data_IF_283270435068
#
_entry.id   IF_283270435068
#
_cell.length_a   1.000
_cell.length_b   1.000
_cell.length_c   1.000
_cell.angle_alpha   90.00
_cell.angle_beta   90.00
_cell.angle_gamma   90.00
#
_symmetry.space_group_name_H-M   'P 1'
#
loop_
_entity.id
_entity.type
_entity.pdbx_description
1 polymer ?
#
# COMPACT_ATOMS: atom_id res chain seq x y z
N UNK A 1 11.82 -7.37 9.96
CA UNK A 1 10.58 -6.37 9.57
C UNK A 1 10.64 -4.92 10.89
N UNK A 2 11.20 -3.97 9.85
CA UNK A 2 11.24 -2.70 10.58
C UNK A 2 10.32 -2.14 10.91
N UNK A 3 9.22 -1.34 11.34
CA UNK A 3 8.02 -0.34 11.82
C UNK A 3 8.57 0.95 11.80
N UNK A 4 7.92 1.68 11.22
CA UNK A 4 8.14 3.47 11.35
C UNK A 4 7.14 3.72 12.03
N UNK A 5 7.24 4.37 13.17
CA UNK A 5 6.02 5.33 13.60
C UNK A 5 6.01 6.59 12.91
N UNK A 6 5.08 7.40 12.46
CA UNK A 6 4.59 8.33 11.64
C UNK A 6 4.14 9.28 12.67
N UNK A 7 4.25 10.83 12.48
CA UNK A 7 3.96 12.10 13.69
C UNK A 7 3.13 11.66 13.82
N UNK A 8 2.00 10.67 13.88
CA UNK A 8 0.72 10.90 14.53
C UNK A 8 1.01 9.58 15.81
N UNK A 9 1.92 8.77 15.76
CA UNK A 9 2.14 7.81 16.94
C UNK A 9 2.19 6.55 16.48
N UNK A 10 1.36 6.17 15.02
CA UNK A 10 1.25 5.02 14.73
C UNK A 10 2.42 4.09 14.02
N UNK A 11 2.20 3.32 13.91
CA UNK A 11 2.80 2.30 13.48
C UNK A 11 2.34 2.20 12.28
N UNK A 12 3.49 1.95 11.20
CA UNK A 12 3.77 2.28 9.60
C UNK A 12 4.90 0.94 9.19
N UNK A 13 4.92 1.04 8.06
CA UNK A 13 5.85 0.42 6.91
C UNK A 13 7.47 1.35 7.34
N UNK A 14 8.33 0.38 7.11
CA UNK A 14 9.73 1.20 7.41
C UNK A 14 10.00 2.74 6.12
N UNK A 15 9.00 2.28 5.56
CA UNK A 15 9.22 3.55 4.49
C UNK A 15 8.50 3.43 3.37
N UNK A 16 7.23 4.57 2.78
CA UNK A 16 6.43 4.94 2.01
C UNK A 16 5.54 6.07 1.49
N UNK A 17 5.86 6.43 0.82
CA UNK A 17 5.42 7.97 0.38
C UNK A 17 4.42 8.02 -0.61
N UNK A 18 3.69 8.97 -1.28
CA UNK A 18 3.06 9.27 -2.55
C UNK A 18 4.07 9.47 -3.69
N UNK A 19 3.47 8.94 -5.01
CA UNK A 19 3.61 8.75 -6.18
C UNK A 19 3.74 10.52 -6.39
N UNK A 20 4.55 11.26 -6.55
CA UNK A 20 4.93 12.67 -7.17
C UNK A 20 4.56 13.04 -8.61
N UNK A 21 3.95 14.01 -9.24
CA UNK A 21 3.50 14.19 -10.59
C UNK A 21 5.33 13.96 -11.16
N UNK A 22 5.66 13.51 -12.51
CA UNK A 22 7.04 13.38 -12.92
C UNK A 22 7.81 12.05 -12.37
N UNK A 23 7.86 11.49 -11.44
CA UNK A 23 8.61 10.52 -11.02
C UNK A 23 8.47 9.42 -11.37
N UNK A 24 9.06 8.43 -11.60
CA UNK A 24 9.05 6.87 -11.35
C UNK A 24 8.49 6.44 -10.09
N UNK A 25 8.04 4.85 -10.41
CA UNK A 25 7.37 4.30 -9.18
C UNK A 25 8.65 3.77 -8.17
N UNK A 26 9.91 3.50 -9.14
CA UNK A 26 10.81 2.70 -8.35
C UNK A 26 11.94 4.11 -8.08
N UNK A 27 11.58 4.99 -8.29
CA UNK A 27 12.01 6.61 -8.39
C UNK A 27 11.66 7.00 -6.74
N UNK A 28 10.34 6.68 -7.31
CA UNK A 28 10.03 7.79 -5.34
C UNK A 28 10.08 6.57 -4.48
N UNK A 29 9.90 5.30 -4.62
CA UNK A 29 10.81 4.32 -3.27
C UNK A 29 11.87 4.28 -2.97
N UNK A 30 12.89 4.78 -4.29
CA UNK A 30 14.25 5.20 -3.40
C UNK A 30 14.49 6.46 -3.30
N UNK A 31 13.63 7.40 -3.31
CA UNK A 31 12.98 8.86 -3.26
C UNK A 31 13.23 8.50 -1.43
N UNK A 32 11.60 7.84 -0.96
CA UNK A 32 11.56 7.96 0.40
C UNK A 32 11.95 7.38 1.35
N UNK A 33 13.19 6.10 0.45
CA UNK A 33 13.73 5.26 1.52
C UNK A 33 14.69 5.90 2.15
N UNK A 34 15.46 7.06 1.32
CA UNK A 34 16.48 7.79 1.70
C UNK A 34 16.30 9.08 2.65
N UNK A 35 15.10 9.46 2.53
CA UNK A 35 13.91 10.51 3.49
C UNK A 35 13.77 10.19 4.80
N UNK A 36 13.03 9.60 4.51
CA UNK A 36 12.14 8.67 6.15
C UNK A 36 13.37 7.81 6.82
N UNK A 37 14.04 7.09 6.10
CA UNK A 37 15.23 6.04 7.05
C UNK A 37 16.27 6.06 6.45
N UNK A 38 16.79 7.07 5.74
CA UNK A 38 18.29 7.30 5.64
C UNK A 38 19.32 5.86 5.11
N UNK A 39 18.40 5.26 4.01
CA UNK A 39 18.94 4.26 3.47
C UNK A 39 20.19 4.81 2.21
N UNK A 40 20.95 4.52 2.62
CA UNK A 40 22.51 4.74 1.24
C UNK A 40 21.74 3.73 -0.05
N UNK A 41 22.03 4.43 -1.10
CA UNK A 41 21.98 4.34 -2.50
C UNK A 41 22.54 2.73 -2.84
N UNK A 42 23.85 2.65 -2.30
CA UNK A 42 23.95 1.06 -2.44
C UNK A 42 23.34 0.05 -2.20
N UNK A 43 22.18 0.41 -0.87
CA UNK A 43 21.59 -1.10 -0.40
C UNK A 43 20.09 -0.71 -1.05
N UNK A 44 19.60 0.69 -1.81
CA UNK A 44 18.45 1.18 -2.45
C UNK A 44 18.50 0.43 -4.08
N UNK A 45 19.66 0.48 -4.60
CA UNK A 45 20.45 -0.65 -5.72
C UNK A 45 19.45 -2.15 -5.68
N UNK A 46 19.51 -2.82 -4.53
CA UNK A 46 18.48 -4.36 -4.36
C UNK A 46 17.16 -3.96 -4.12
N UNK A 47 16.87 -2.90 -4.26
CA UNK A 47 15.06 -2.85 -4.47
C UNK A 47 14.63 -3.90 -5.09
N UNK A 48 13.97 -5.14 -4.75
CA UNK A 48 13.28 -5.75 -5.51
C UNK A 48 11.55 -5.71 -5.79
N UNK A 49 10.74 -5.42 -7.13
CA UNK A 49 9.25 -4.94 -7.27
C UNK A 49 8.62 -6.42 -6.57
N UNK A 50 7.61 -6.03 -5.70
CA UNK A 50 6.94 -7.24 -4.89
C UNK A 50 5.82 -7.37 -5.33
N UNK A 51 5.19 -6.65 -6.59
CA UNK A 51 4.02 -6.63 -6.54
C UNK A 51 2.69 -5.11 -6.18
N UNK A 52 1.61 -5.27 -5.79
CA UNK A 52 0.89 -4.46 -5.76
C UNK A 52 -0.59 -4.53 -4.62
N UNK A 53 -0.75 -4.04 -3.73
CA UNK A 53 -2.09 -4.13 -2.68
C UNK A 53 -2.93 -3.17 -3.18
N UNK A 54 -4.08 -3.45 -3.77
CA UNK A 54 -5.43 -2.31 -4.06
C UNK A 54 -6.99 -2.97 -2.88
N UNK A 55 -7.03 -1.49 -2.60
CA UNK A 55 -7.85 -1.69 -1.57
C UNK A 55 -8.99 -0.09 -1.65
N UNK A 56 -9.90 -0.37 -0.87
CA UNK A 56 -10.88 0.74 -0.27
C UNK A 56 -10.35 0.74 1.09
N UNK A 57 -10.30 2.48 1.15
CA UNK A 57 -10.58 2.54 2.68
C UNK A 57 -11.48 3.66 3.18
N UNK A 58 -12.38 3.38 3.95
CA UNK A 58 -12.75 4.55 4.44
C UNK A 58 -12.86 5.24 5.60
N UNK A 59 -12.99 7.08 5.57
CA UNK A 59 -12.86 7.84 6.72
C UNK A 59 -14.12 8.25 6.70
N UNK A 60 -14.11 9.52 7.43
CA UNK A 60 -15.12 10.70 7.59
C UNK A 60 -15.26 11.39 5.99
N UNK A 61 -14.20 11.25 5.53
CA UNK A 61 -14.23 11.96 4.59
C UNK A 61 -14.62 11.18 3.14
N UNK A 62 -15.36 10.26 3.39
CA UNK A 62 -15.67 9.45 2.53
C UNK A 62 -14.69 8.25 1.97
N UNK A 63 -15.17 7.25 0.96
CA UNK A 63 -14.55 6.15 0.39
C UNK A 63 -13.01 6.46 -0.62
N UNK A 64 -12.20 5.98 -0.48
CA UNK A 64 -10.76 6.19 -0.97
C UNK A 64 -10.38 4.80 -1.42
N UNK A 65 -10.35 4.75 -3.48
CA UNK A 65 -9.32 3.64 -3.64
C UNK A 65 -8.14 3.99 -3.49
N UNK A 66 -7.19 3.40 -3.02
CA UNK A 66 -6.00 2.74 -2.72
C UNK A 66 -5.23 2.05 -3.52
N UNK A 67 -3.61 2.13 -4.26
CA UNK A 67 -2.77 1.07 -4.93
C UNK A 67 -1.27 1.26 -4.24
N UNK A 68 -0.99 0.13 -3.98
CA UNK A 68 0.31 0.63 -3.02
C UNK A 68 1.25 -0.42 -3.82
N UNK A 69 2.57 0.54 -4.18
CA UNK A 69 3.13 -0.46 -5.32
C UNK A 69 4.25 -0.60 -4.13
N UNK A 70 4.15 -2.20 -3.92
CA UNK A 70 5.42 -2.65 -2.91
C UNK A 70 6.58 -3.10 -3.78
N UNK A 71 7.18 -2.77 -2.44
CA UNK A 71 8.84 -2.86 -2.83
C UNK A 71 9.24 -4.19 -1.46
N UNK A 72 9.94 -5.06 -1.57
CA UNK A 72 10.87 -5.46 -0.97
C UNK A 72 12.32 -5.04 -0.55
N UNK A 73 13.25 -5.11 0.28
CA UNK A 73 14.57 -4.61 0.45
C UNK A 73 15.13 -5.17 1.77
N UNK A 74 16.02 -6.72 1.25
CA UNK A 74 16.96 -7.26 2.75
C UNK A 74 17.93 -6.62 3.06
N UNK A 75 17.79 -6.25 4.43
CA UNK A 75 18.98 -5.11 4.31
C UNK A 75 19.78 -5.86 5.47
N UNK A 76 21.26 -5.36 5.43
CA UNK A 76 22.12 -6.25 6.52
C UNK A 76 21.91 -5.90 8.25
N UNK A 77 22.03 -6.95 8.62
CA UNK A 77 21.85 -7.31 10.24
C UNK A 77 22.37 -5.87 11.01
N UNK A 78 23.26 -5.66 10.47
CA UNK A 78 24.11 -4.12 11.49
C UNK A 78 23.32 -2.71 10.90
N UNK A 79 22.71 -3.01 9.87
CA UNK A 79 21.89 -1.46 9.20
C UNK A 79 20.79 -0.95 10.77
N UNK A 80 21.26 0.33 10.88
CA UNK A 80 20.09 1.15 11.92
C UNK A 80 19.36 2.32 11.45
N UNK A 81 18.16 1.87 10.49
CA UNK A 81 17.81 3.05 10.20
C UNK A 81 17.87 4.09 10.92
N UNK A 82 17.43 5.60 10.43
CA UNK A 82 17.71 7.04 11.05
C UNK A 82 16.57 7.97 10.29
N UNK A 83 15.69 8.36 11.39
CA UNK A 83 15.31 9.46 10.36
C UNK A 83 15.86 10.85 9.92
N UNK A 84 15.81 11.23 8.78
CA UNK A 84 16.28 12.36 7.81
C UNK A 84 15.78 13.67 7.98
N UNK A 85 14.50 13.03 7.60
CA UNK A 85 13.38 14.80 7.89
C UNK A 85 12.70 15.22 8.51
N UNK A 86 12.49 14.72 9.16
CA UNK A 86 11.62 14.64 10.97
C UNK A 86 10.28 14.15 10.75
N UNK A 87 9.69 13.33 9.59
CA UNK A 87 8.13 12.67 9.55
C UNK A 87 8.02 11.46 10.46
N UNK A 88 9.68 10.39 10.95
CA UNK A 88 9.24 9.38 11.41
C UNK A 88 10.34 9.48 12.89
N UNK A 89 9.33 9.49 13.62
CA UNK A 89 9.57 9.78 14.99
C UNK A 89 10.40 8.67 15.54
N UNK A 90 10.36 7.26 15.28
CA UNK A 90 10.99 6.23 15.55
C UNK A 90 11.06 4.82 14.83
N UNK A 91 12.25 4.03 14.88
CA UNK A 91 12.00 2.46 14.24
C UNK A 91 12.39 1.80 15.13
N UNK A 92 11.63 0.56 15.02
CA UNK A 92 11.54 -0.62 15.92
C UNK A 92 11.66 -2.15 15.06
N UNK A 93 12.81 -2.98 15.10
CA UNK A 93 13.04 -4.11 14.68
C UNK A 93 12.09 -5.06 15.28
N UNK A 94 11.05 -5.76 14.67
CA UNK A 94 10.20 -6.66 14.80
C UNK A 94 10.50 -7.99 14.48
N UNK A 95 10.25 -9.32 15.28
CA UNK A 95 9.80 -10.58 14.47
C UNK A 95 8.48 -10.38 13.75
N UNK A 96 8.67 -11.46 12.43
CA UNK A 96 7.50 -11.16 11.61
C UNK A 96 5.95 -11.46 12.25
N UNK A 97 6.23 -12.90 13.02
CA UNK A 97 5.18 -12.67 14.10
C UNK A 97 4.51 -11.82 15.08
N UNK A 98 5.74 -10.96 15.69
CA UNK A 98 5.24 -9.73 16.69
C UNK A 98 4.82 -8.53 15.69
N UNK A 99 5.28 -8.43 14.51
CA UNK A 99 3.96 -7.50 13.73
C UNK A 99 2.81 -7.79 13.29
N UNK A 100 3.07 -9.06 13.07
CA UNK A 100 1.16 -9.88 12.56
C UNK A 100 0.42 -9.43 14.03
N UNK A 101 1.15 -9.26 15.33
CA UNK A 101 0.26 -9.48 16.33
C UNK A 101 -0.07 -7.72 16.35
N UNK A 102 1.00 -7.15 15.92
CA UNK A 102 0.74 -5.49 16.07
C UNK A 102 -0.44 -5.09 14.85
N UNK A 103 -0.32 -5.61 14.12
CA UNK A 103 -1.54 -4.98 12.64
C UNK A 103 -2.67 -5.07 13.47
N UNK A 104 -3.24 -6.03 14.37
CA UNK A 104 -4.86 -5.77 15.15
C UNK A 104 -4.81 -4.66 15.54
N UNK A 105 -3.57 -3.84 16.36
CA UNK A 105 -3.53 -2.73 16.65
C UNK A 105 -3.93 -1.66 16.86
N UNK A 106 -5.58 -0.99 17.99
CA UNK A 106 -5.65 0.61 16.59
C UNK A 106 -4.77 0.96 16.45
N UNK A 107 -3.37 1.31 17.18
CA UNK A 107 -2.26 1.93 16.61
C UNK A 107 -1.19 0.77 15.72
N UNK A 108 -1.77 0.86 14.67
CA UNK A 108 -1.15 0.34 13.43
C UNK A 108 -2.11 0.73 12.39
N UNK A 109 -1.95 1.88 11.68
CA UNK A 109 -2.03 2.85 10.77
C UNK A 109 -2.66 1.94 9.32
N UNK A 110 -3.91 2.16 9.51
CA UNK A 110 -5.07 0.85 8.56
C UNK A 110 -4.32 0.84 7.13
N UNK A 111 -4.03 1.89 6.56
CA UNK A 111 -3.30 2.02 4.90
C UNK A 111 -2.38 1.23 4.80
N UNK A 112 -1.57 0.64 5.75
CA UNK A 112 -0.37 0.26 5.45
C UNK A 112 -0.40 -1.49 6.00
N UNK A 113 -1.61 -2.14 6.99
CA UNK A 113 -1.61 -2.85 7.34
C UNK A 113 -1.77 -3.92 6.01
N UNK A 114 -2.30 -3.68 5.14
CA UNK A 114 -2.38 -4.32 3.30
C UNK A 114 -1.03 -5.08 2.79
N UNK A 115 0.00 -3.87 3.16
CA UNK A 115 1.23 -3.94 2.53
C UNK A 115 2.50 -5.29 3.55
N UNK A 116 1.65 -5.08 4.87
CA UNK A 116 2.53 -5.90 6.10
C UNK A 116 1.74 -7.24 5.61
N UNK A 117 0.77 -7.28 5.18
CA UNK A 117 -0.38 -8.84 5.21
C UNK A 117 0.55 -9.31 4.08
N UNK A 118 0.45 -8.99 2.78
CA UNK A 118 0.75 -9.19 1.43
C UNK A 118 2.38 -10.13 2.14
N UNK A 119 3.18 -9.17 2.25
CA UNK A 119 4.85 -9.86 2.57
C UNK A 119 4.84 -10.63 3.59
N UNK A 120 3.86 -10.71 4.64
CA UNK A 120 3.65 -12.40 5.33
C UNK A 120 2.92 -13.30 4.63
N UNK A 121 2.39 -13.03 3.68
CA UNK A 121 1.82 -14.26 2.96
C UNK A 121 2.88 -14.72 1.70
N UNK A 122 3.65 -13.79 1.22
CA UNK A 122 4.71 -14.31 0.23
C UNK A 122 5.79 -14.84 0.98
N UNK A 123 5.87 -14.42 2.56
CA UNK A 123 6.94 -14.87 3.02
C UNK A 123 6.21 -16.04 4.04
N UNK A 124 5.22 -16.53 3.66
CA UNK A 124 4.74 -18.16 4.18
C UNK A 124 4.47 -18.43 5.61
N UNK A 125 4.35 -17.04 6.62
CA UNK A 125 3.93 -16.71 7.65
C UNK A 125 2.49 -16.97 8.31
N UNK A 126 1.73 -15.85 6.59
CA UNK A 126 0.20 -16.16 6.76
C UNK A 126 0.20 -17.29 5.76
N UNK A 127 -0.73 -18.31 6.10
CA UNK A 127 -1.13 -19.47 4.91
C UNK A 127 -2.14 -19.92 5.11
N UNK A 128 -2.94 -20.85 3.77
CA UNK A 128 -4.14 -21.43 3.82
C UNK A 128 -4.42 -22.31 4.89
N UNK A 129 -3.30 -22.95 5.73
CA UNK A 129 -3.52 -23.68 6.59
C UNK A 129 -3.67 -23.01 8.21
N UNK A 130 -3.26 -22.21 8.02
CA UNK A 130 -3.29 -21.14 9.75
C UNK A 130 -4.12 -20.37 9.46
N UNK A 131 -4.49 -19.62 8.74
CA UNK A 131 -5.83 -18.54 8.53
C UNK A 131 -6.98 -18.73 7.55
N UNK A 132 -8.35 -19.02 8.75
CA UNK A 132 -9.29 -19.79 7.81
C UNK A 132 -10.11 -18.89 6.79
N UNK A 133 -10.12 -17.66 6.49
CA UNK A 133 -10.70 -16.88 5.66
C UNK A 133 -9.00 -16.29 4.73
N UNK A 134 -8.45 -17.01 4.39
CA UNK A 134 -7.62 -16.75 3.32
C UNK A 134 -7.71 -16.30 2.31
N UNK A 135 -8.46 -16.98 1.84
CA UNK A 135 -8.88 -16.56 0.42
C UNK A 135 -9.48 -14.97 0.34
N UNK A 136 -10.26 -14.61 1.09
CA UNK A 136 -10.80 -13.63 1.38
C UNK A 136 -9.80 -12.25 1.89
N UNK A 137 -9.31 -12.75 2.35
CA UNK A 137 -8.10 -12.00 2.47
C UNK A 137 -7.23 -11.17 1.46
N UNK A 138 -6.61 -12.46 1.03
CA UNK A 138 -6.18 -11.79 -0.71
C UNK A 138 -7.23 -11.37 -2.01
N UNK A 139 -8.04 -11.61 -1.75
CA UNK A 139 -9.36 -10.75 -2.48
C UNK A 139 -9.28 -9.37 -2.17
N UNK A 140 -9.21 -9.21 -0.98
CA UNK A 140 -9.60 -7.64 -0.38
C UNK A 140 -7.95 -7.24 -0.28
N UNK A 141 -6.96 -7.93 -0.29
CA UNK A 141 -5.64 -6.86 -0.85
C UNK A 141 -5.58 -7.13 -2.11
N UNK A 142 -6.61 -7.09 -3.06
CA UNK A 142 -6.79 -6.91 -4.36
C UNK A 142 -7.44 -6.99 -5.04
N UNK A 143 -8.66 -5.57 -4.91
CA UNK A 143 -9.51 -5.15 -5.05
C UNK A 143 -9.36 -5.06 -6.50
N UNK A 144 -10.15 -5.34 -7.71
CA UNK A 144 -9.90 -4.64 -8.79
C UNK A 144 -10.52 -3.03 -9.14
N UNK A 145 -9.64 -2.21 -8.65
CA UNK A 145 -10.31 -0.82 -8.68
C UNK A 145 -10.27 -0.69 -10.35
N UNK A 146 -8.89 -0.91 -10.66
CA UNK A 146 -8.67 -0.56 -12.68
C UNK A 146 -10.11 -0.89 -13.00
N UNK A 147 -10.40 -2.08 -13.09
CA UNK A 147 -11.59 -2.65 -14.13
C UNK A 147 -12.83 -1.99 -12.98
N UNK A 148 -13.21 -1.65 -11.87
CA UNK A 148 -13.93 -0.45 -11.52
C UNK A 148 -14.23 0.81 -12.12
N UNK A 149 -13.25 1.43 -12.48
CA UNK A 149 -13.20 2.69 -12.44
C UNK A 149 -13.12 2.88 -14.18
N UNK A 150 -12.54 1.38 -14.64
CA UNK A 150 -12.58 1.77 -16.25
C UNK A 150 -14.00 1.69 -16.96
N UNK A 151 -15.02 1.97 -15.57
CA UNK A 151 -16.51 2.17 -16.73
C UNK A 151 -16.32 2.84 -17.90
N UNK A 152 -16.89 1.93 -18.74
CA UNK A 152 -16.93 1.94 -20.33
C UNK A 152 -17.75 3.70 -20.83
N UNK A 153 -16.89 4.16 -21.29
CA UNK A 153 -17.55 5.65 -21.34
C UNK A 153 -18.36 5.38 -22.59
N UNK A 154 -18.20 4.14 -23.60
CA UNK A 154 -19.16 3.66 -24.98
C UNK A 154 -20.61 3.54 -24.11
N UNK A 155 -20.55 3.42 -22.60
CA UNK A 155 -22.21 2.67 -22.80
C UNK A 155 -22.69 4.27 -22.26
N UNK A 156 -21.96 5.25 -22.38
CA UNK A 156 -22.91 6.72 -22.33
C UNK A 156 -23.19 6.96 -23.73
N UNK A 157 -22.38 6.70 -24.40
CA UNK A 157 -22.79 7.14 -25.73
C UNK A 157 -24.11 6.46 -26.52
N UNK A 158 -23.75 5.40 -26.14
CA UNK A 158 -25.13 4.45 -26.63
C UNK A 158 -26.85 4.88 -25.83
N UNK A 159 -26.83 5.65 -24.53
CA UNK A 159 -27.78 5.87 -23.50
C UNK A 159 -28.45 7.19 -23.89
N UNK A 160 -26.66 8.06 -24.42
CA UNK A 160 -27.64 9.38 -25.04
C UNK A 160 -27.70 9.54 -26.74
N UNK A 161 -27.40 8.73 -27.22
CA UNK A 161 -28.39 8.48 -28.46
C UNK A 161 -29.77 7.57 -28.22
N UNK A 162 -30.08 7.04 -27.67
CA UNK A 162 -31.43 6.30 -27.50
C UNK A 162 -32.30 7.31 -26.55
N UNK A 163 -31.72 7.82 -25.75
CA UNK A 163 -32.52 9.03 -25.09
C UNK A 163 -32.88 10.37 -26.06
N UNK A 164 -32.51 10.98 -27.37
CA UNK A 164 -32.93 11.86 -27.71
C UNK A 164 -34.07 11.78 -28.70
N UNK A 165 -34.39 10.05 -29.02
CA UNK A 165 -35.83 10.03 -30.74
C UNK A 165 -36.73 9.66 -29.82
N UNK A 166 -37.05 10.19 -28.48
CA UNK A 166 -38.75 10.15 -27.94
C UNK A 166 -38.73 11.75 -27.93
N UNK A 167 -38.46 13.03 -28.35
CA UNK A 167 -39.92 14.25 -27.86
C UNK A 167 -40.38 14.40 -29.79
N UNK A 168 -42.11 14.30 -29.17
CA UNK A 168 -42.89 14.03 -30.82
C UNK A 168 -42.31 15.94 -31.04
N UNK A 169 -42.78 16.12 -32.28
CA UNK A 169 -42.39 17.99 -32.61
C UNK A 169 -43.54 18.49 -32.55
N UNK A 170 -43.12 19.81 -32.09
CA UNK A 170 -43.99 20.79 -32.23
C UNK A 170 -44.82 21.50 -33.00
#
# INVERSE_FOLDING_TARGET
>A
MFLGGFFSGKWDNMVGGGLSVGYGIKETAIKEAAEEASIPEHLTRNLVSAGCVSFFFESERGLFPNTEFVFDLELPTDFVPSNSDGEVQAFELLPAKECYERLFSPDFKTTSCPVVIDFLIRHGVITPENEPNFTQVVELLHVPLQTLYEFDVTRITENHENGQRNLPPA
#
